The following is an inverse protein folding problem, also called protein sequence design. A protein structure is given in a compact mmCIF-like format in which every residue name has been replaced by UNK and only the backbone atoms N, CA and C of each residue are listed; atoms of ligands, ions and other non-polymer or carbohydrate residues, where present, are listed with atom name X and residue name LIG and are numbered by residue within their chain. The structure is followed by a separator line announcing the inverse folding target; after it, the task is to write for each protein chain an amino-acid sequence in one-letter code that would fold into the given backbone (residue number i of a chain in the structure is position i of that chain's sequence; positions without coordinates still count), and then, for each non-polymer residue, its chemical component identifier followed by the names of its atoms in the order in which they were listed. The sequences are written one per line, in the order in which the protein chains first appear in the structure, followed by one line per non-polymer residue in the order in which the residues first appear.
data_IF_913602192984
#
_entry.id   IF_913602192984
#
_cell.length_a   1.000
_cell.length_b   1.000
_cell.length_c   1.000
_cell.angle_alpha   90.00
_cell.angle_beta   90.00
_cell.angle_gamma   90.00
#
_symmetry.space_group_name_H-M   'P 1'
#
loop_
_entity.id
_entity.type
_entity.pdbx_description
1 polymer ?
#
# COMPACT_ATOMS: atom_id res chain seq x y z
N UNK A 1 -23.75 33.40 -50.16
CA UNK A 1 -24.54 32.16 -49.82
C UNK A 1 -23.89 31.93 -48.68
N UNK A 2 -24.18 31.52 -47.27
CA UNK A 2 -23.61 31.93 -46.14
C UNK A 2 -23.92 30.63 -45.68
N UNK A 3 -22.52 29.68 -45.18
CA UNK A 3 -22.55 28.31 -44.80
C UNK A 3 -22.51 28.39 -43.65
N UNK A 4 -23.68 27.85 -43.11
CA UNK A 4 -24.41 27.53 -41.38
C UNK A 4 -24.19 26.64 -41.79
N UNK A 5 -23.80 25.61 -40.56
CA UNK A 5 -23.98 24.02 -39.90
C UNK A 5 -22.89 23.33 -40.04
N UNK A 6 -21.27 23.59 -38.86
CA UNK A 6 -20.59 22.39 -38.72
C UNK A 6 -20.35 22.78 -37.28
N UNK A 7 -21.72 22.22 -36.72
CA UNK A 7 -21.80 22.20 -34.90
C UNK A 7 -22.82 21.26 -34.68
N UNK A 8 -22.37 20.08 -34.51
CA UNK A 8 -22.92 18.94 -34.06
C UNK A 8 -22.25 17.50 -34.55
N UNK A 9 -21.20 17.14 -33.92
CA UNK A 9 -20.56 16.06 -34.37
C UNK A 9 -19.88 15.66 -33.20
N UNK A 10 -19.40 16.00 -32.00
CA UNK A 10 -18.50 15.58 -30.62
C UNK A 10 -19.29 15.48 -29.65
N UNK A 11 -20.49 14.67 -29.82
CA UNK A 11 -21.25 14.83 -28.13
C UNK A 11 -21.42 13.18 -27.70
N UNK A 12 -20.64 12.59 -28.56
CA UNK A 12 -21.16 11.02 -28.06
C UNK A 12 -20.72 9.69 -28.16
N UNK A 13 -19.02 9.96 -28.16
CA UNK A 13 -18.10 9.18 -28.03
C UNK A 13 -16.95 9.32 -26.54
N UNK A 14 -17.49 9.34 -25.64
CA UNK A 14 -16.87 9.16 -24.34
C UNK A 14 -17.50 8.43 -23.14
N UNK A 15 -18.39 7.32 -23.66
CA UNK A 15 -18.68 6.28 -23.15
C UNK A 15 -18.03 5.19 -23.37
N UNK A 16 -16.64 4.88 -23.27
CA UNK A 16 -15.58 4.15 -23.50
C UNK A 16 -14.19 4.52 -22.45
N UNK A 17 -14.41 3.64 -21.37
CA UNK A 17 -13.62 2.87 -20.67
C UNK A 17 -14.36 2.84 -19.57
N UNK A 18 -15.47 1.73 -19.24
CA UNK A 18 -15.69 0.72 -18.44
C UNK A 18 -14.37 -0.41 -18.77
N UNK A 19 -13.39 -0.03 -17.78
CA UNK A 19 -12.48 -1.47 -17.84
C UNK A 19 -12.76 -1.76 -16.60
N UNK A 20 -13.45 -2.92 -17.02
CA UNK A 20 -13.69 -4.11 -15.48
C UNK A 20 -11.93 -4.44 -14.91
N UNK A 21 -11.37 -3.22 -14.44
CA UNK A 21 -10.30 -3.76 -13.51
C UNK A 21 -10.68 -4.38 -12.45
N UNK A 22 -10.94 -5.84 -12.38
CA UNK A 22 -10.83 -6.21 -11.16
C UNK A 22 -10.27 -6.11 -10.31
N UNK A 23 -10.89 -5.10 -8.86
CA UNK A 23 -9.86 -3.77 -8.68
C UNK A 23 -9.16 -4.22 -7.04
N UNK A 24 -8.15 -3.94 -7.65
CA UNK A 24 -6.77 -4.44 -6.81
C UNK A 24 -6.95 -3.66 -5.57
N UNK A 25 -7.58 -2.34 -5.80
CA UNK A 25 -7.64 -1.34 -4.29
C UNK A 25 -9.17 -2.03 -3.65
N UNK A 26 -8.90 -1.83 -2.61
CA UNK A 26 -10.77 -1.92 -1.86
C UNK A 26 -11.05 -1.06 -1.39
N UNK A 27 -12.19 -0.62 -0.81
CA UNK A 27 -12.84 0.78 -0.52
C UNK A 27 -12.41 1.62 -0.11
N UNK A 28 -11.65 1.49 0.93
CA UNK A 28 -10.74 1.94 1.87
C UNK A 28 -9.45 2.99 1.63
N UNK A 29 -8.81 2.12 0.41
CA UNK A 29 -7.95 2.19 -0.62
C UNK A 29 -8.29 3.31 -1.37
N UNK A 30 -9.35 3.18 -2.52
CA UNK A 30 -10.16 4.05 -3.49
C UNK A 30 -10.13 5.33 -2.63
N UNK A 31 -10.40 5.19 -1.39
CA UNK A 31 -10.80 6.86 -0.43
C UNK A 31 -9.30 7.41 -0.64
N UNK A 32 -8.33 6.63 -0.07
CA UNK A 32 -7.18 7.61 0.02
C UNK A 32 -6.99 8.21 -1.71
N UNK A 33 -6.95 7.00 -2.42
CA UNK A 33 -6.73 7.63 -3.60
C UNK A 33 -7.52 8.72 -4.37
N UNK A 34 -8.79 8.84 -4.00
CA UNK A 34 -9.66 9.80 -4.29
C UNK A 34 -9.16 11.06 -3.85
N UNK A 35 -9.53 11.16 -2.18
CA UNK A 35 -9.27 11.79 -1.50
C UNK A 35 -7.57 12.70 -1.64
N UNK A 36 -6.67 12.19 -1.58
CA UNK A 36 -5.46 12.72 -2.43
C UNK A 36 -5.25 12.83 -3.91
N UNK A 37 -6.18 13.01 -4.52
CA UNK A 37 -6.22 13.30 -5.93
C UNK A 37 -5.27 12.19 -6.71
N UNK A 38 -4.47 11.24 -6.38
CA UNK A 38 -3.97 9.96 -6.64
C UNK A 38 -4.18 9.77 -7.95
N UNK A 39 -3.21 8.98 -8.75
CA UNK A 39 -3.48 8.37 -10.14
C UNK A 39 -3.53 6.83 -9.47
N UNK A 40 -4.82 6.24 -9.38
CA UNK A 40 -5.27 4.66 -9.56
C UNK A 40 -4.09 4.01 -10.35
N UNK A 41 -4.10 4.08 -11.35
CA UNK A 41 -3.02 3.22 -12.44
C UNK A 41 -1.58 3.55 -12.24
N UNK A 42 -0.86 4.71 -11.21
CA UNK A 42 0.32 4.54 -10.75
C UNK A 42 0.66 4.08 -9.52
N UNK A 43 -0.75 4.13 -8.70
CA UNK A 43 -0.78 3.43 -7.55
C UNK A 43 -0.94 1.88 -7.82
N UNK A 44 -1.74 1.46 -8.52
CA UNK A 44 -1.90 -0.08 -8.89
C UNK A 44 -0.29 -0.88 -9.67
N UNK A 45 0.59 0.27 -10.11
CA UNK A 45 1.41 -0.89 -10.77
C UNK A 45 2.51 -0.54 -9.73
N UNK A 46 2.56 0.24 -9.07
CA UNK A 46 3.69 -0.03 -7.59
C UNK A 46 3.32 -1.06 -7.05
N UNK A 47 1.89 -1.06 -6.64
CA UNK A 47 1.43 -2.50 -5.60
C UNK A 47 1.65 -3.52 -6.50
N UNK A 48 1.43 -3.65 -7.61
CA UNK A 48 1.29 -4.94 -9.01
C UNK A 48 2.81 -5.19 -9.07
N UNK A 49 3.94 -4.45 -8.58
CA UNK A 49 5.09 -4.30 -8.76
C UNK A 49 6.09 -4.62 -7.51
N UNK A 50 5.40 -4.82 -6.19
CA UNK A 50 5.71 -5.07 -5.05
C UNK A 50 6.24 -6.56 -4.59
N UNK A 51 7.82 -6.35 -4.12
CA UNK A 51 8.09 -7.48 -3.67
C UNK A 51 8.47 -7.45 -2.14
N UNK A 52 8.21 -8.39 -1.59
CA UNK A 52 8.61 -8.21 0.14
C UNK A 52 10.09 -7.60 -0.21
N UNK A 53 10.34 -6.41 0.66
CA UNK A 53 11.60 -5.80 0.78
C UNK A 53 12.13 -4.48 0.17
N UNK A 54 10.90 -3.84 -1.03
CA UNK A 54 11.46 -3.53 -1.94
C UNK A 54 10.34 -2.27 -2.27
N UNK A 55 9.45 -1.89 -1.74
CA UNK A 55 8.57 -0.68 -2.08
C UNK A 55 9.36 0.62 -2.25
N UNK A 56 8.88 1.63 -3.11
CA UNK A 56 9.86 2.40 -3.53
C UNK A 56 9.75 3.59 -2.45
N UNK A 57 10.46 3.86 -1.69
CA UNK A 57 10.71 5.18 -0.81
C UNK A 57 10.38 6.68 -1.39
N UNK A 58 11.08 6.67 -2.51
CA UNK A 58 11.47 7.85 -3.15
C UNK A 58 9.75 8.51 -3.96
N UNK A 59 8.88 7.55 -4.09
CA UNK A 59 8.11 8.05 -4.79
C UNK A 59 6.41 8.82 -3.85
N UNK A 60 6.56 10.10 -4.23
CA UNK A 60 5.85 11.10 -3.51
C UNK A 60 4.33 10.45 -3.66
N UNK A 61 3.79 10.48 -4.14
CA UNK A 61 2.71 9.93 -4.70
C UNK A 61 2.03 8.25 -3.95
N UNK A 62 2.76 7.65 -3.73
CA UNK A 62 2.78 6.19 -3.26
C UNK A 62 3.28 6.42 -1.84
N UNK A 63 4.12 7.17 -1.33
CA UNK A 63 4.60 7.69 0.33
C UNK A 63 2.89 8.62 0.86
N UNK A 64 2.15 9.29 0.34
CA UNK A 64 1.18 9.71 0.56
C UNK A 64 0.00 8.75 0.51
N UNK A 65 -0.45 7.77 -0.44
CA UNK A 65 -1.03 6.84 -0.19
C UNK A 65 -0.93 6.18 0.88
N UNK A 66 0.08 5.31 1.12
CA UNK A 66 0.80 4.34 2.43
C UNK A 66 0.58 5.78 3.66
N UNK A 67 0.81 6.43 3.64
CA UNK A 67 0.26 7.37 5.39
C UNK A 67 -1.49 7.49 5.51
N UNK A 68 -1.63 7.67 4.01
CA UNK A 68 -3.82 7.82 4.34
C UNK A 68 -3.75 6.43 4.80
N UNK A 69 -3.52 5.01 4.38
CA UNK A 69 -3.81 3.74 4.69
C UNK A 69 -3.34 3.42 5.99
N UNK A 70 -1.94 3.67 6.49
CA UNK A 70 -1.55 4.16 7.35
C UNK A 70 -2.64 4.28 8.60
N UNK A 71 -3.24 5.23 8.56
CA UNK A 71 -4.22 6.15 9.19
C UNK A 71 -5.52 5.48 9.55
N UNK A 72 -5.64 5.19 8.42
CA UNK A 72 -6.83 4.16 8.47
C UNK A 72 -6.96 2.91 9.06
N UNK A 73 -6.00 2.27 8.85
CA UNK A 73 -5.83 0.82 9.54
C UNK A 73 -5.40 0.97 11.08
N UNK A 74 -5.08 2.79 11.59
CA UNK A 74 -4.72 2.55 12.81
C UNK A 74 -3.36 2.56 13.34
N UNK A 75 -2.67 2.49 12.51
CA UNK A 75 -1.18 1.60 13.06
C UNK A 75 -0.60 3.41 12.70
N UNK A 76 -0.79 4.38 12.15
CA UNK A 76 0.39 5.52 11.69
C UNK A 76 -0.90 6.93 12.51
N UNK A 77 -0.26 7.78 13.34
CA UNK A 77 -1.38 8.41 13.57
C UNK A 77 -1.27 10.07 12.32
N UNK A 78 -2.05 11.40 12.96
CA UNK A 78 -2.09 12.07 11.63
C UNK A 78 -1.04 12.93 12.04
N UNK A 79 0.21 12.76 12.86
CA UNK A 79 1.26 13.38 13.19
C UNK A 79 2.49 12.61 12.73
N UNK A 80 1.78 11.07 11.94
CA UNK A 80 2.93 10.62 11.63
C UNK A 80 3.89 9.54 12.61
N UNK A 81 3.50 9.34 14.03
CA UNK A 81 3.74 8.88 14.96
C UNK A 81 3.45 7.11 14.70
N UNK A 82 3.95 6.36 15.28
CA UNK A 82 3.56 4.49 14.74
C UNK A 82 2.85 4.58 16.03
N UNK A 83 1.75 3.73 15.85
CA UNK A 83 0.92 2.97 17.28
C UNK A 83 1.46 1.52 16.94
N UNK A 84 2.58 1.01 17.61
CA UNK A 84 3.34 -0.18 17.71
C UNK A 84 2.16 -1.05 18.23
N UNK A 85 1.02 -1.09 19.11
CA UNK A 85 0.26 -2.35 19.28
C UNK A 85 -0.23 -2.51 18.31
N UNK A 86 -0.86 -1.71 17.55
CA UNK A 86 -1.32 -1.67 16.48
C UNK A 86 -0.53 -2.99 15.09
N UNK A 87 0.31 -2.13 15.09
CA UNK A 87 1.41 -2.45 13.72
C UNK A 87 1.86 -4.50 14.56
N UNK A 88 1.89 -4.24 15.60
CA UNK A 88 2.29 -6.02 15.71
C UNK A 88 0.94 -6.80 16.14
N UNK A 89 -0.58 -6.10 15.97
CA UNK A 89 -1.46 -6.62 15.84
C UNK A 89 -1.75 -6.85 14.27
N UNK A 90 -1.30 -6.28 13.11
CA UNK A 90 -1.47 -6.18 11.68
C UNK A 90 -0.45 -7.69 11.45
N UNK A 91 0.46 -7.26 11.72
CA UNK A 91 1.96 -8.33 11.65
C UNK A 91 1.66 -9.47 12.19
N UNK A 92 1.44 -9.81 13.25
CA UNK A 92 0.71 -11.54 13.98
C UNK A 92 -0.41 -11.92 12.93
N UNK A 93 -0.90 -11.39 11.93
CA UNK A 93 -1.92 -11.93 10.95
C UNK A 93 -1.81 -11.94 9.57
N UNK A 94 -0.26 -11.41 9.34
CA UNK A 94 0.24 -11.23 7.78
C UNK A 94 0.28 -13.29 7.70
N UNK A 95 -0.09 -13.97 6.59
CA UNK A 95 -0.46 -15.34 6.14
C UNK A 95 1.02 -15.65 5.89
N UNK A 96 1.76 -16.61 6.68
CA UNK A 96 2.55 -17.30 6.47
C UNK A 96 3.74 -17.31 5.27
N UNK A 97 2.46 -17.63 4.10
CA UNK A 97 2.78 -18.04 2.95
C UNK A 97 3.59 -17.11 2.18
N UNK A 98 3.48 -15.62 2.43
CA UNK A 98 4.14 -14.58 1.88
C UNK A 98 5.96 -15.10 1.99
N UNK A 99 6.10 -15.60 3.32
CA UNK A 99 7.40 -15.23 3.63
C UNK A 99 7.81 -17.07 3.54
N UNK A 100 7.72 -18.06 3.73
CA UNK A 100 7.97 -19.09 3.91
C UNK A 100 6.90 -20.06 2.75
N UNK A 101 8.10 -20.72 1.79
CA UNK A 101 7.78 -21.53 1.37
C UNK A 101 7.13 -23.08 2.27
N UNK A 102 5.54 -23.42 1.70
CA UNK A 102 4.76 -24.52 1.52
C UNK A 102 4.57 -24.53 3.06
N UNK A 103 4.43 -22.94 3.53
CA UNK A 103 3.41 -22.70 4.64
C UNK A 103 1.86 -23.56 4.80
N UNK A 104 1.65 -24.00 6.03
CA UNK A 104 0.08 -24.41 5.83
C UNK A 104 -1.18 -23.63 5.27
N UNK A 105 -2.34 -24.23 4.85
CA UNK A 105 -3.16 -22.68 3.81
C UNK A 105 -3.69 -22.16 5.57
N UNK A 106 -3.74 -21.18 5.25
CA UNK A 106 -4.41 -20.13 6.62
C UNK A 106 -3.59 -20.02 7.58
N UNK A 107 -2.26 -20.16 7.22
CA UNK A 107 -1.49 -20.30 9.03
C UNK A 107 -0.97 -18.34 8.92
N UNK A 108 -0.65 -18.00 9.96
CA UNK A 108 -0.23 -16.63 10.29
C UNK A 108 1.17 -16.46 11.29
N UNK A 109 1.65 -15.35 10.99
CA UNK A 109 2.98 -15.33 11.45
C UNK A 109 3.16 -15.58 13.44
N UNK A 110 1.66 -15.24 13.76
CA UNK A 110 1.64 -15.22 15.20
C UNK A 110 2.33 -14.10 15.98
N UNK A 111 2.16 -13.71 17.34
CA UNK A 111 2.04 -12.88 18.36
C UNK A 111 3.99 -12.52 18.34
N UNK A 112 4.38 -13.80 18.85
CA UNK A 112 5.40 -14.02 19.47
C UNK A 112 6.81 -13.67 18.12
N UNK A 113 6.22 -13.79 16.89
CA UNK A 113 7.10 -13.46 15.74
C UNK A 113 7.14 -12.17 15.25
N UNK A 114 5.53 -11.60 15.25
CA UNK A 114 5.91 -10.22 15.18
C UNK A 114 6.25 -9.53 16.26
N UNK A 115 6.31 -9.91 17.17
CA UNK A 115 7.08 -8.49 18.49
C UNK A 115 8.01 -8.63 18.16
N UNK A 116 8.35 -9.95 17.77
CA UNK A 116 10.45 -9.91 17.77
C UNK A 116 10.09 -8.86 16.06
N UNK A 117 9.86 -9.19 15.13
CA UNK A 117 10.00 -8.31 13.93
C UNK A 117 9.69 -6.88 13.94
N UNK A 118 8.46 -6.73 14.86
CA UNK A 118 8.36 -5.02 15.43
C UNK A 118 9.90 -4.73 16.21
N UNK A 119 9.87 -5.70 16.87
CA UNK A 119 11.27 -5.39 17.94
C UNK A 119 12.22 -4.78 17.20
N UNK A 120 12.71 -5.33 16.11
CA UNK A 120 13.69 -5.32 15.18
C UNK A 120 13.81 -3.77 14.31
N UNK A 121 12.62 -3.65 13.79
CA UNK A 121 12.01 -2.45 12.92
C UNK A 121 11.62 -1.50 13.12
N UNK A 122 11.36 -1.14 14.21
CA UNK A 122 10.62 0.19 15.00
C UNK A 122 11.43 1.19 14.81
N UNK A 123 12.97 1.24 14.93
CA UNK A 123 13.87 2.50 15.20
C UNK A 123 14.16 2.46 13.41
N UNK A 124 13.77 2.16 12.50
CA UNK A 124 13.85 2.68 10.80
C UNK A 124 13.86 4.41 10.92
N UNK A 125 15.06 4.73 10.05
CA UNK A 125 15.43 5.77 9.86
C UNK A 125 14.20 6.19 9.69
N UNK A 126 13.87 7.79 9.97
CA UNK A 126 12.96 8.72 9.88
C UNK A 126 13.23 9.35 8.33
N UNK A 127 11.61 8.97 7.56
CA UNK A 127 11.82 9.63 6.21
C UNK A 127 11.19 11.18 6.04
N UNK A 128 11.48 11.73 4.85
CA UNK A 128 11.41 13.36 4.70
C UNK A 128 9.60 13.18 4.75
N UNK A 129 9.03 12.26 4.87
CA UNK A 129 7.22 12.07 5.56
C UNK A 129 6.75 11.22 5.95
N UNK A 130 5.62 10.69 6.76
CA UNK A 130 5.17 10.02 7.45
C UNK A 130 4.73 8.28 6.57
N UNK A 131 4.44 9.10 5.49
CA UNK A 131 4.15 7.75 4.63
C UNK A 131 5.90 7.10 4.14
N UNK A 132 6.95 7.93 4.04
CA UNK A 132 8.24 7.21 3.92
C UNK A 132 8.93 6.38 4.78
N UNK A 133 8.37 6.98 6.22
CA UNK A 133 8.91 6.68 7.47
C UNK A 133 7.64 4.88 7.49
N UNK A 134 7.13 5.01 6.97
CA UNK A 134 6.10 3.23 6.86
C UNK A 134 6.29 2.79 5.95
N UNK A 135 7.01 3.33 4.96
CA UNK A 135 7.51 2.33 3.64
C UNK A 135 8.95 1.88 4.11
N UNK A 136 9.77 2.68 5.11
CA UNK A 136 11.03 1.48 5.23
C UNK A 136 10.91 0.73 6.33
N UNK A 137 9.58 0.89 7.46
CA UNK A 137 9.51 -0.33 8.05
C UNK A 137 8.62 -0.88 7.84
N UNK A 138 7.84 -1.32 6.80
CA UNK A 138 7.28 -2.30 5.82
C UNK A 138 8.56 -2.91 5.25
N UNK A 139 9.51 -2.03 4.56
CA UNK A 139 10.48 -2.64 3.59
C UNK A 139 11.26 -3.80 4.98
N UNK A 140 11.32 -2.97 6.13
CA UNK A 140 12.31 -3.94 7.09
C UNK A 140 11.69 -5.10 7.62
N UNK A 141 10.38 -4.61 7.98
CA UNK A 141 9.45 -6.29 8.41
C UNK A 141 9.42 -7.63 7.18
N UNK A 142 9.45 -7.20 6.19
CA UNK A 142 9.44 -7.62 5.22
C UNK A 142 10.63 -8.68 4.70
N UNK A 143 12.02 -8.14 4.52
CA UNK A 143 13.03 -8.17 4.79
C UNK A 143 13.46 -9.03 5.97
N UNK A 144 13.21 -8.78 7.23
CA UNK A 144 13.07 -9.55 8.19
C UNK A 144 12.59 -10.95 8.28
N UNK A 145 11.33 -11.26 7.98
CA UNK A 145 10.55 -12.06 7.79
C UNK A 145 10.83 -13.32 6.44
N UNK A 146 11.64 -12.41 5.50
CA UNK A 146 11.70 -13.39 4.64
C UNK A 146 13.24 -14.20 5.04
N UNK A 147 14.66 -13.08 5.94
CA UNK A 147 15.38 -13.73 6.72
C UNK A 147 15.14 -14.81 7.31
N UNK A 148 13.82 -14.40 8.24
CA UNK A 148 13.80 -15.52 9.39
C UNK A 148 13.38 -16.57 8.86
N UNK A 149 12.90 -17.11 7.58
CA UNK A 149 12.18 -18.47 7.13
C UNK A 149 13.61 -18.71 6.32
N UNK A 150 14.18 -18.19 5.87
CA UNK A 150 15.06 -19.10 5.21
C UNK A 150 16.22 -19.63 5.82
N UNK A 151 15.97 -19.54 7.31
CA UNK A 151 17.33 -20.02 8.12
C UNK A 151 16.30 -21.52 8.36
#
# INVERSE_FOLDING_TARGET
MRLVLSILLLAVSQCLCQSNDEGWANPEEKECIRSLSLEESHIGEVVKAYAPGNLPEDDDAFSKFIHCRGQQMGVQHSNGELNIANLIQLVKYFPEGIFKENAPEGSVLGEAIAEETIKHCKNVPVGNSAGQTLIRLQNCIDSYLVSYYKK
#
